data_IF_427063739483
#
_entry.id   IF_427063739483
#
_cell.length_a   1.000
_cell.length_b   1.000
_cell.length_c   1.000
_cell.angle_alpha   90.00
_cell.angle_beta   90.00
_cell.angle_gamma   90.00
#
_symmetry.space_group_name_H-M   'P 1'
#
loop_
_entity.id
_entity.type
_entity.pdbx_description
1 polymer ?
#
# COMPACT_ATOMS: atom_id res chain seq x y z
N UNK A 1 42.45 40.16 3.66
CA UNK A 1 42.66 39.12 3.46
C UNK A 1 42.20 37.97 4.30
N UNK A 2 42.48 38.19 5.50
CA UNK A 2 42.02 37.14 6.45
C UNK A 2 40.55 36.78 7.26
N UNK A 3 40.01 38.08 7.06
CA UNK A 3 38.56 38.40 7.23
C UNK A 3 37.83 38.06 6.11
N UNK A 4 38.18 37.44 4.40
CA UNK A 4 37.47 36.69 3.69
C UNK A 4 37.57 35.83 3.97
N UNK A 5 38.83 35.36 4.27
CA UNK A 5 38.96 33.74 4.30
C UNK A 5 38.03 32.75 5.66
N UNK A 6 38.13 34.05 6.71
CA UNK A 6 37.20 33.14 7.67
C UNK A 6 35.81 33.55 7.46
N UNK A 7 34.87 34.12 6.35
CA UNK A 7 33.71 34.72 6.17
C UNK A 7 33.45 33.17 4.99
N UNK A 8 34.43 32.54 4.41
CA UNK A 8 34.50 31.51 3.23
C UNK A 8 34.21 30.42 4.03
N UNK A 9 34.91 30.08 5.52
CA UNK A 9 34.93 29.03 5.79
C UNK A 9 33.74 28.65 6.83
N UNK A 10 33.29 30.10 7.43
CA UNK A 10 31.90 29.75 7.73
C UNK A 10 30.80 29.78 6.93
N UNK A 11 30.88 30.54 6.01
CA UNK A 11 29.24 30.12 4.91
C UNK A 11 29.30 28.60 4.10
N UNK A 12 30.65 27.85 4.35
CA UNK A 12 30.89 26.38 3.72
C UNK A 12 30.05 25.67 4.86
N UNK A 13 30.31 25.65 5.95
CA UNK A 13 29.95 25.17 7.41
C UNK A 13 28.40 24.79 7.23
N UNK A 14 27.94 26.35 7.19
CA UNK A 14 26.16 26.62 7.39
C UNK A 14 25.54 26.23 6.53
N UNK A 15 26.12 25.82 5.34
CA UNK A 15 25.48 25.25 3.87
C UNK A 15 25.24 23.59 4.08
N UNK A 16 26.39 22.70 5.08
CA UNK A 16 26.21 21.89 5.16
C UNK A 16 25.75 20.51 5.92
N UNK A 17 24.55 21.39 7.13
CA UNK A 17 23.52 20.51 7.29
C UNK A 17 21.94 20.58 6.46
N UNK A 18 21.87 20.68 5.22
CA UNK A 18 21.06 20.17 4.50
C UNK A 18 20.26 19.10 4.49
N UNK A 19 19.13 18.82 5.20
CA UNK A 19 18.15 17.75 5.59
C UNK A 19 18.39 16.80 4.62
N UNK A 20 18.87 15.54 4.04
CA UNK A 20 18.60 14.50 3.54
C UNK A 20 17.16 14.30 3.45
N UNK A 21 16.16 14.47 2.36
CA UNK A 21 15.20 13.78 2.19
C UNK A 21 15.12 12.83 1.73
N UNK A 22 14.83 11.66 2.54
CA UNK A 22 14.72 10.18 2.16
C UNK A 22 13.34 9.52 1.80
N UNK A 23 13.15 9.58 0.31
CA UNK A 23 11.72 9.28 0.13
C UNK A 23 11.62 8.17 0.20
N UNK A 24 10.09 7.59 1.12
CA UNK A 24 9.93 6.09 1.43
C UNK A 24 9.00 5.82 -0.15
N UNK A 25 9.12 4.84 -0.74
CA UNK A 25 8.29 4.01 -1.34
C UNK A 25 7.12 3.72 -1.14
N UNK A 26 5.80 4.40 -1.03
CA UNK A 26 4.67 4.37 -0.56
C UNK A 26 4.04 2.95 -1.63
N UNK A 27 3.38 2.10 -0.89
CA UNK A 27 3.21 0.85 -1.89
C UNK A 27 2.11 1.74 -1.90
N UNK A 28 1.41 2.03 -3.25
CA UNK A 28 -0.31 2.28 -3.31
C UNK A 28 -0.90 1.36 -3.45
N UNK A 29 -1.77 0.79 -3.12
CA UNK A 29 -2.62 -0.58 -2.89
C UNK A 29 -3.32 -0.49 -4.26
N UNK A 30 -2.94 -1.12 -5.05
CA UNK A 30 -3.36 -1.66 -6.47
C UNK A 30 -4.62 -1.90 -6.87
N UNK A 31 -5.94 -1.44 -7.46
CA UNK A 31 -6.54 -2.23 -7.14
C UNK A 31 -6.90 -3.64 -7.79
N UNK A 32 -7.52 -4.69 -7.39
CA UNK A 32 -7.45 -6.24 -7.56
C UNK A 32 -8.50 -6.05 -9.03
N UNK A 33 -8.15 -6.87 -10.14
CA UNK A 33 -8.84 -6.63 -11.21
C UNK A 33 -9.77 -7.59 -11.29
N UNK A 34 -10.77 -7.96 -10.20
CA UNK A 34 -11.64 -8.78 -9.97
C UNK A 34 -12.69 -8.39 -9.46
N UNK A 35 -14.22 -9.05 -9.92
CA UNK A 35 -15.72 -8.08 -9.50
C UNK A 35 -16.00 -8.47 -8.29
N UNK A 36 -16.71 -7.80 -7.86
CA UNK A 36 -16.92 -7.98 -6.27
C UNK A 36 -17.91 -8.60 -6.15
N UNK A 37 -18.05 -9.95 -5.71
CA UNK A 37 -19.33 -10.61 -5.40
C UNK A 37 -20.40 -10.01 -4.33
N UNK A 38 -21.66 -10.57 -4.93
CA UNK A 38 -22.84 -10.27 -3.98
C UNK A 38 -23.09 -10.51 -3.28
N UNK A 39 -23.01 -9.88 -1.78
CA UNK A 39 -23.35 -10.65 -0.67
C UNK A 39 -25.13 -11.25 -0.52
N UNK A 40 -24.95 -12.31 0.12
CA UNK A 40 -26.33 -13.23 0.07
C UNK A 40 -26.59 -12.31 1.06
N UNK A 41 -28.29 -12.38 0.65
CA UNK A 41 -29.64 -11.60 1.51
C UNK A 41 -29.68 -12.52 2.69
N UNK A 42 -29.94 -11.67 4.07
CA UNK A 42 -30.54 -11.98 5.06
C UNK A 42 -31.94 -12.85 5.35
N UNK A 43 -32.60 -12.72 4.49
CA UNK A 43 -33.52 -12.76 4.19
C UNK A 43 -33.90 -14.42 4.22
N UNK A 44 -33.28 -15.33 3.14
CA UNK A 44 -33.21 -16.91 3.30
C UNK A 44 -33.39 -17.65 4.37
N UNK A 45 -34.35 -18.37 3.96
CA UNK A 45 -34.12 -20.10 5.26
C UNK A 45 -32.88 -20.05 5.69
N UNK A 46 -32.36 -20.47 6.78
CA UNK A 46 -31.51 -20.65 7.97
C UNK A 46 -30.38 -21.95 6.73
N UNK A 47 -30.76 -22.83 6.62
CA UNK A 47 -29.87 -23.45 5.94
C UNK A 47 -29.33 -23.02 4.43
N UNK A 48 -30.38 -22.12 3.77
CA UNK A 48 -30.01 -21.32 2.43
C UNK A 48 -29.37 -20.89 2.36
N UNK A 49 -29.31 -19.82 3.44
CA UNK A 49 -28.45 -18.63 3.75
C UNK A 49 -27.14 -19.51 3.98
N UNK A 50 -26.97 -20.64 5.39
CA UNK A 50 -25.43 -20.83 5.67
C UNK A 50 -24.99 -21.80 3.72
N UNK A 51 -25.17 -22.17 3.03
CA UNK A 51 -24.93 -22.99 1.81
C UNK A 51 -24.22 -21.24 1.04
N UNK A 52 -24.89 -20.27 1.30
CA UNK A 52 -24.51 -19.59 0.35
C UNK A 52 -23.74 -18.66 1.02
N UNK A 53 -23.62 -18.04 2.11
CA UNK A 53 -22.34 -17.58 3.32
C UNK A 53 -21.33 -18.41 2.66
N UNK A 54 -21.23 -19.92 2.86
CA UNK A 54 -20.28 -21.21 2.44
C UNK A 54 -19.45 -20.66 0.89
N UNK A 55 -20.55 -20.75 -0.20
CA UNK A 55 -19.65 -20.13 -1.56
C UNK A 55 -19.18 -19.15 -1.17
N UNK A 56 -20.23 -17.72 -0.91
CA UNK A 56 -19.42 -16.45 -1.11
C UNK A 56 -18.17 -16.35 0.04
N UNK A 57 -17.69 -17.27 1.38
CA UNK A 57 -16.42 -17.68 1.17
C UNK A 57 -15.51 -18.09 0.95
N UNK A 58 -15.84 -18.92 0.36
CA UNK A 58 -15.12 -19.41 -0.74
C UNK A 58 -14.45 -19.21 -2.11
N UNK A 59 -15.19 -18.50 -2.46
CA UNK A 59 -15.23 -17.37 -3.77
C UNK A 59 -14.31 -15.72 -2.83
N UNK A 60 -14.54 -15.72 -2.09
CA UNK A 60 -13.72 -14.92 -1.33
C UNK A 60 -11.94 -14.67 -1.24
N UNK A 61 -12.09 -15.98 -0.44
CA UNK A 61 -10.84 -16.52 0.04
C UNK A 61 -9.73 -17.01 -1.58
N UNK A 62 -10.18 -17.31 -2.48
CA UNK A 62 -10.05 -17.79 -3.54
C UNK A 62 -9.68 -16.47 -4.04
N UNK A 63 -10.25 -15.57 -4.30
CA UNK A 63 -10.14 -14.13 -4.79
C UNK A 63 -8.79 -13.34 -3.65
N UNK A 64 -9.00 -13.49 -2.44
CA UNK A 64 -7.71 -13.06 -1.91
C UNK A 64 -6.26 -13.36 -2.12
N UNK A 65 -6.94 -15.09 -2.73
CA UNK A 65 -5.44 -15.73 -2.77
C UNK A 65 -5.00 -15.32 -4.29
N UNK A 66 -5.50 -14.85 -5.21
CA UNK A 66 -5.13 -14.28 -6.23
C UNK A 66 -4.69 -12.60 -6.26
N UNK A 67 -5.40 -12.18 -5.63
CA UNK A 67 -4.89 -11.09 -5.45
C UNK A 67 -3.59 -10.51 -4.40
N UNK A 68 -3.23 -11.76 -3.67
CA UNK A 68 -1.88 -11.28 -3.00
C UNK A 68 -0.40 -11.67 -3.38
N UNK A 69 -1.25 -12.83 -4.68
CA UNK A 69 0.07 -13.67 -5.22
C UNK A 69 0.86 -12.29 -5.27
N UNK A 70 2.43 -12.35 -5.02
CA UNK A 70 3.58 -11.69 -5.35
C UNK A 70 3.72 -11.32 -7.03
N UNK A 71 2.89 -10.24 -7.76
CA UNK A 71 3.64 -10.40 -9.21
C UNK A 71 4.64 -10.22 -9.22
N UNK A 72 5.68 -10.81 -9.93
CA UNK A 72 7.28 -10.00 -10.08
C UNK A 72 7.05 -8.79 -10.76
N UNK A 73 7.41 -7.53 -10.45
CA UNK A 73 7.74 -6.35 -10.73
C UNK A 73 8.21 -5.97 -11.89
N UNK A 74 7.18 -5.08 -12.76
CA UNK A 74 7.76 -5.35 -14.25
C UNK A 74 9.20 -4.48 -14.14
#
# INVERSE_FOLDING_TARGET
MKLYFLALCVSVIFNACAKKVVYHEIKVPVKCDIEMPTRPSEHLEALEYLKALLIYTETLENDLKFCTKTKPNP
#
